data_IF_538696652434
#
_entry.id   IF_538696652434
#
_cell.length_a   1.000
_cell.length_b   1.000
_cell.length_c   1.000
_cell.angle_alpha   90.00
_cell.angle_beta   90.00
_cell.angle_gamma   90.00
#
_symmetry.space_group_name_H-M   'P 1'
#
loop_
_entity.id
_entity.type
_entity.pdbx_description
1 polymer ?
#
# COMPACT_ATOMS: atom_id res chain seq x y z
N UNK A 1 -30.91 -0.09 95.01
CA UNK A 1 -31.67 0.78 94.09
C UNK A 1 -30.26 1.86 93.42
N UNK A 2 -30.83 1.74 91.92
CA UNK A 2 -30.88 2.86 91.06
C UNK A 2 -29.13 2.96 91.11
N UNK A 3 -28.36 3.19 90.25
CA UNK A 3 -28.83 3.37 87.70
C UNK A 3 -27.60 3.31 87.12
N UNK A 4 -27.19 2.14 86.51
CA UNK A 4 -26.42 2.28 85.09
C UNK A 4 -26.47 3.38 84.49
N UNK A 5 -24.94 4.06 84.14
CA UNK A 5 -24.88 4.64 82.87
C UNK A 5 -24.99 4.01 81.62
N UNK A 6 -25.68 4.30 80.13
CA UNK A 6 -25.64 4.26 78.81
C UNK A 6 -24.21 4.18 78.78
N UNK A 7 -24.06 2.71 77.92
CA UNK A 7 -22.46 2.61 77.51
C UNK A 7 -22.44 2.74 75.67
N UNK A 8 -22.01 4.11 75.29
CA UNK A 8 -22.13 4.60 73.89
C UNK A 8 -21.48 3.24 73.04
N UNK A 9 -22.03 2.59 72.43
CA UNK A 9 -21.50 2.10 71.49
C UNK A 9 -21.04 2.83 69.93
N UNK A 10 -20.07 3.61 69.82
CA UNK A 10 -19.80 3.71 68.42
C UNK A 10 -19.85 2.69 67.52
N UNK A 11 -20.85 2.79 66.42
CA UNK A 11 -20.72 1.83 65.47
C UNK A 11 -19.55 2.12 64.39
N UNK A 12 -18.64 1.72 64.46
CA UNK A 12 -17.58 1.71 62.95
C UNK A 12 -18.58 1.41 61.80
N UNK A 13 -18.55 2.33 60.97
CA UNK A 13 -19.34 2.75 59.82
C UNK A 13 -17.98 3.17 59.04
N UNK A 14 -16.94 1.60 59.08
CA UNK A 14 -15.81 2.09 58.36
C UNK A 14 -15.56 1.33 57.05
N UNK A 15 -16.69 -0.07 56.65
CA UNK A 15 -16.13 -0.48 55.77
C UNK A 15 -16.73 -0.16 54.50
N UNK A 16 -17.55 0.41 54.26
CA UNK A 16 -18.42 1.69 53.11
C UNK A 16 -17.48 2.29 52.50
N UNK A 17 -16.69 3.25 53.27
CA UNK A 17 -15.85 4.20 52.81
C UNK A 17 -14.67 3.49 52.44
N UNK A 18 -13.70 2.11 52.82
CA UNK A 18 -12.89 2.17 52.31
C UNK A 18 -13.20 1.71 50.71
N UNK A 19 -14.53 0.67 50.70
CA UNK A 19 -14.81 -0.05 48.74
C UNK A 19 -14.79 1.25 48.09
N UNK A 20 -15.37 2.22 48.72
CA UNK A 20 -15.28 3.82 47.78
C UNK A 20 -14.29 4.14 47.08
N UNK A 21 -13.32 4.07 48.48
CA UNK A 21 -11.76 5.00 48.48
C UNK A 21 -11.01 4.17 46.95
N UNK A 22 -11.19 2.61 47.18
CA UNK A 22 -10.22 1.90 46.76
C UNK A 22 -10.94 1.77 45.20
N UNK A 23 -11.75 2.06 45.12
CA UNK A 23 -12.74 1.65 43.71
C UNK A 23 -12.29 2.85 42.72
N UNK A 24 -12.46 3.92 43.74
CA UNK A 24 -11.74 5.69 42.92
C UNK A 24 -10.41 5.72 42.15
N UNK A 25 -9.42 5.48 43.83
CA UNK A 25 -8.17 5.01 42.83
C UNK A 25 -7.87 4.06 41.82
N UNK A 26 -8.32 3.01 41.89
CA UNK A 26 -8.87 2.34 40.50
C UNK A 26 -9.14 2.74 39.62
N UNK A 27 -10.12 3.22 39.49
CA UNK A 27 -11.02 4.40 38.30
C UNK A 27 -10.01 5.41 37.69
N UNK A 28 -9.12 6.32 38.82
CA UNK A 28 -7.85 7.16 38.13
C UNK A 28 -6.84 6.56 38.10
N UNK A 29 -6.63 5.63 38.17
CA UNK A 29 -5.19 5.05 37.85
C UNK A 29 -5.60 4.28 36.38
N UNK A 30 -6.86 4.40 36.11
CA UNK A 30 -7.47 3.73 34.57
C UNK A 30 -7.16 4.93 33.59
N UNK A 31 -7.69 6.48 34.30
CA UNK A 31 -7.49 7.25 33.81
C UNK A 31 -5.80 7.95 33.22
N UNK A 32 -5.27 7.99 34.50
CA UNK A 32 -3.90 8.23 34.21
C UNK A 32 -2.84 7.47 33.32
N UNK A 33 -3.54 6.17 33.12
CA UNK A 33 -2.76 5.06 31.78
C UNK A 33 -3.25 5.51 30.46
N UNK A 34 -4.51 6.57 29.94
CA UNK A 34 -4.80 7.43 28.93
C UNK A 34 -3.96 8.75 28.44
N UNK A 35 -2.82 9.17 29.28
CA UNK A 35 -2.38 10.04 29.20
C UNK A 35 -1.06 10.01 28.98
N UNK A 36 -0.57 9.36 27.92
CA UNK A 36 0.73 9.27 27.54
C UNK A 36 0.64 9.25 26.44
N UNK A 37 0.37 9.96 25.86
CA UNK A 37 0.78 10.27 23.96
C UNK A 37 1.84 10.63 23.74
N UNK A 38 2.87 9.78 23.60
CA UNK A 38 4.11 10.03 23.15
C UNK A 38 4.25 10.50 21.81
N UNK A 39 3.97 11.58 21.57
CA UNK A 39 4.55 12.41 20.10
C UNK A 39 5.81 12.13 19.88
N UNK A 40 5.55 10.95 19.19
CA UNK A 40 6.92 10.40 17.97
C UNK A 40 7.63 12.38 17.36
N UNK A 41 8.12 12.92 17.74
CA UNK A 41 8.79 13.35 16.92
C UNK A 41 9.50 12.17 15.84
N UNK A 42 9.08 11.84 15.19
CA UNK A 42 10.08 11.91 13.91
C UNK A 42 10.70 13.39 13.60
N UNK A 43 12.12 12.79 13.36
CA UNK A 43 12.89 13.89 13.36
C UNK A 43 12.63 13.84 11.63
N UNK A 44 12.30 15.51 11.63
CA UNK A 44 11.85 16.30 10.43
C UNK A 44 12.77 16.19 9.46
N UNK A 45 13.39 15.05 9.11
CA UNK A 45 14.77 15.12 7.97
C UNK A 45 14.07 15.27 6.76
N UNK A 46 13.63 15.98 7.05
CA UNK A 46 13.87 17.17 5.01
C UNK A 46 15.26 16.45 4.30
N UNK A 47 15.02 15.39 4.12
CA UNK A 47 15.83 14.65 3.13
C UNK A 47 15.06 14.94 1.91
N UNK A 48 16.07 16.43 1.13
CA UNK A 48 16.17 16.34 -0.41
C UNK A 48 15.89 14.89 -0.65
N UNK A 49 14.50 14.48 -1.03
CA UNK A 49 14.27 13.50 -1.97
C UNK A 49 15.34 12.79 -2.59
N UNK A 50 16.27 11.82 -2.26
CA UNK A 50 17.45 11.09 -3.01
C UNK A 50 17.22 11.47 -4.65
N UNK A 51 17.53 12.28 -5.19
CA UNK A 51 17.58 12.62 -6.45
C UNK A 51 18.26 11.50 -6.98
N UNK A 52 17.71 10.64 -7.92
CA UNK A 52 18.31 9.55 -8.75
C UNK A 52 18.37 10.18 -9.89
N UNK A 53 20.18 9.36 -10.28
CA UNK A 53 20.61 10.03 -11.37
C UNK A 53 19.60 9.55 -12.71
N UNK A 54 19.16 10.61 -13.47
CA UNK A 54 18.56 10.21 -14.56
C UNK A 54 19.53 9.46 -15.70
N UNK A 55 19.40 8.55 -16.27
CA UNK A 55 20.45 8.00 -17.20
C UNK A 55 19.90 8.12 -18.59
N UNK A 56 19.31 9.45 -18.96
CA UNK A 56 19.13 9.96 -20.42
C UNK A 56 18.15 8.31 -21.03
N UNK A 57 17.38 7.53 -20.28
CA UNK A 57 15.85 6.79 -20.93
C UNK A 57 14.78 7.57 -20.95
N UNK A 58 14.36 7.04 -22.25
CA UNK A 58 12.74 7.41 -22.79
C UNK A 58 11.85 7.31 -21.20
N UNK A 59 10.72 9.11 -20.93
CA UNK A 59 10.04 9.21 -20.20
C UNK A 59 8.74 8.81 -20.40
N UNK A 60 8.05 8.24 -19.87
CA UNK A 60 6.58 8.06 -20.17
C UNK A 60 5.65 9.96 -20.01
N UNK A 61 5.25 10.60 -21.55
CA UNK A 61 5.01 11.32 -20.94
C UNK A 61 3.80 11.53 -21.99
N UNK A 62 2.55 12.81 -21.55
CA UNK A 62 0.86 12.73 -22.12
C UNK A 62 0.44 12.12 -21.23
N UNK A 63 -1.02 11.47 -21.97
CA UNK A 63 -2.07 11.11 -21.28
C UNK A 63 -2.11 9.69 -20.99
N UNK A 64 -1.90 8.71 -20.17
CA UNK A 64 -1.51 7.27 -20.09
C UNK A 64 -2.42 6.85 -18.83
N UNK A 65 -3.17 5.86 -19.76
CA UNK A 65 -4.27 4.75 -19.05
C UNK A 65 -3.38 3.80 -18.17
N UNK A 66 -3.74 3.76 -16.66
CA UNK A 66 -3.02 1.93 -16.30
C UNK A 66 -4.36 1.33 -16.00
N UNK A 67 -4.07 0.20 -16.79
CA UNK A 67 -5.08 -0.66 -16.68
C UNK A 67 -5.27 -2.13 -15.91
N UNK A 68 -6.01 -2.57 -15.27
CA UNK A 68 -5.37 -3.43 -14.19
C UNK A 68 -6.05 -4.76 -14.55
N UNK A 69 -5.27 -5.60 -14.72
CA UNK A 69 -5.61 -7.26 -15.27
C UNK A 69 -5.67 -7.81 -13.94
N UNK A 70 -6.73 -8.61 -13.25
CA UNK A 70 -6.46 -9.25 -12.29
C UNK A 70 -6.84 -10.65 -12.67
N UNK A 71 -5.92 -11.54 -12.59
CA UNK A 71 -5.91 -13.07 -12.52
C UNK A 71 -5.65 -13.89 -11.94
N UNK A 72 -7.05 -14.31 -11.33
CA UNK A 72 -7.55 -15.38 -10.40
C UNK A 72 -8.44 -14.39 -9.53
N UNK A 73 -8.70 -14.87 -8.25
CA UNK A 73 -9.49 -14.37 -7.49
C UNK A 73 -9.11 -13.44 -6.34
N UNK A 74 -9.50 -12.68 -6.41
CA UNK A 74 -9.22 -11.07 -5.48
C UNK A 74 -10.54 -10.59 -4.69
N UNK A 75 -10.18 -10.25 -3.55
CA UNK A 75 -11.01 -9.97 -2.53
C UNK A 75 -11.39 -8.28 -3.22
N UNK A 76 -12.71 -7.98 -2.60
CA UNK A 76 -13.24 -6.37 -2.96
C UNK A 76 -12.15 -5.55 -2.58
N UNK A 77 -11.71 -5.67 -1.25
CA UNK A 77 -10.64 -4.86 -0.62
C UNK A 77 -9.53 -4.89 -1.10
N UNK A 78 -8.83 -5.88 -1.89
CA UNK A 78 -7.23 -5.91 -2.36
C UNK A 78 -7.69 -4.99 -3.62
N UNK A 79 -8.38 -5.36 -4.23
CA UNK A 79 -9.11 -4.75 -5.33
C UNK A 79 -8.89 -3.07 -5.00
N UNK A 80 -9.77 -2.52 -4.63
CA UNK A 80 -9.95 -1.46 -3.68
C UNK A 80 -8.72 -0.77 -3.52
N UNK A 81 -7.89 -1.47 -2.90
CA UNK A 81 -6.49 -0.42 -2.52
C UNK A 81 -6.01 -0.87 -3.35
N UNK A 82 -5.25 -1.36 -4.77
CA UNK A 82 -4.72 -1.50 -5.38
C UNK A 82 -5.11 0.25 -5.98
N UNK A 83 -6.67 -0.27 -6.68
CA UNK A 83 -7.05 0.86 -7.57
C UNK A 83 -7.28 2.31 -6.99
N UNK A 84 -7.41 2.44 -5.68
CA UNK A 84 -7.12 3.65 -4.71
C UNK A 84 -5.41 4.00 -5.25
N UNK A 85 -4.83 3.25 -4.65
CA UNK A 85 -3.30 3.30 -4.82
C UNK A 85 -2.85 4.04 -6.01
N UNK A 86 -3.69 3.38 -7.26
CA UNK A 86 -3.55 4.05 -8.52
C UNK A 86 -4.10 5.65 -9.08
N UNK A 87 -5.17 5.62 -8.38
CA UNK A 87 -5.97 6.80 -8.36
C UNK A 87 -4.89 8.13 -7.98
N UNK A 88 -4.22 7.68 -6.50
CA UNK A 88 -3.45 8.79 -6.10
C UNK A 88 -2.17 9.26 -6.99
N UNK A 89 -1.63 8.19 -7.49
CA UNK A 89 -0.73 8.79 -7.94
C UNK A 89 -1.18 9.60 -9.37
N UNK A 90 -2.86 9.86 -9.49
CA UNK A 90 -3.12 11.14 -10.80
C UNK A 90 -3.93 12.36 -10.10
N UNK A 91 -3.90 12.38 -8.62
CA UNK A 91 -4.41 13.33 -8.05
C UNK A 91 -3.56 14.73 -8.01
N UNK A 92 -4.26 15.23 -9.23
CA UNK A 92 -3.43 17.38 -8.58
C UNK A 92 -3.92 18.23 -7.60
N UNK A 93 -4.49 17.12 -6.43
CA UNK A 93 -5.45 17.85 -5.31
C UNK A 93 -3.97 17.93 -4.03
N UNK A 94 -3.68 18.91 -3.41
CA UNK A 94 -2.85 19.10 -2.65
C UNK A 94 -3.71 18.41 -1.38
N UNK A 95 -3.18 16.84 -0.80
CA UNK A 95 -3.77 16.45 0.38
C UNK A 95 -3.09 17.36 1.73
N UNK A 96 -3.98 17.78 2.59
CA UNK A 96 -4.12 18.77 3.66
C UNK A 96 -3.13 17.72 4.79
N UNK A 97 -2.90 16.54 4.54
CA UNK A 97 -2.22 15.38 5.27
C UNK A 97 -1.14 15.09 4.02
N UNK A 98 0.23 14.93 5.38
CA UNK A 98 1.09 14.38 5.03
C UNK A 98 2.27 13.44 5.32
N UNK A 99 2.42 12.87 5.46
CA UNK A 99 2.72 12.51 3.38
C UNK A 99 1.85 11.88 3.30
N UNK A 100 1.76 11.43 1.84
CA UNK A 100 1.14 10.87 1.18
C UNK A 100 1.50 10.88 -0.73
N UNK A 101 1.16 9.31 -1.03
CA UNK A 101 1.25 8.81 -2.21
C UNK A 101 1.31 10.02 -3.37
N UNK A 102 0.75 10.82 -3.64
CA UNK A 102 0.69 11.86 -4.57
C UNK A 102 2.09 12.95 -4.38
N UNK A 103 2.31 12.80 -3.05
CA UNK A 103 3.11 13.95 -2.47
C UNK A 103 4.66 13.23 -2.72
N UNK A 104 4.56 11.75 -2.33
CA UNK A 104 6.28 10.86 -2.84
C UNK A 104 6.16 10.92 -4.50
N UNK A 105 5.44 10.72 -5.29
CA UNK A 105 5.29 10.43 -6.85
C UNK A 105 5.44 11.86 -7.46
N UNK A 106 4.79 12.87 -6.69
CA UNK A 106 5.25 14.48 -7.23
C UNK A 106 6.88 14.62 -7.18
N UNK A 107 7.99 14.23 -6.30
CA UNK A 107 9.63 14.19 -6.82
C UNK A 107 9.72 13.54 -8.09
N UNK A 108 8.76 12.86 -8.80
CA UNK A 108 9.19 12.46 -9.89
C UNK A 108 9.07 12.89 -10.62
N UNK A 109 8.47 14.32 -11.04
CA UNK A 109 7.97 15.68 -12.11
C UNK A 109 9.47 16.79 -11.55
N UNK A 110 10.70 16.56 -11.06
CA UNK A 110 11.88 16.83 -10.89
C UNK A 110 12.71 16.04 -12.44
N UNK A 111 12.07 15.03 -12.73
CA UNK A 111 12.79 14.27 -13.56
C UNK A 111 12.71 14.74 -15.33
N UNK A 112 11.32 15.36 -15.22
CA UNK A 112 10.73 15.72 -16.63
C UNK A 112 11.28 17.03 -17.07
N UNK A 113 11.60 17.67 -15.78
CA UNK A 113 12.45 19.26 -16.15
C UNK A 113 13.56 19.12 -16.49
N UNK A 114 14.63 17.59 -16.40
CA UNK A 114 16.02 17.63 -17.10
C UNK A 114 15.51 17.43 -18.69
N UNK A 115 14.88 16.53 -18.74
CA UNK A 115 14.25 16.16 -20.15
C UNK A 115 13.90 17.16 -21.05
N UNK A 116 13.47 18.63 -20.48
CA UNK A 116 12.93 19.50 -21.15
C UNK A 116 13.34 19.97 -22.90
N UNK A 117 12.82 19.45 -23.62
CA UNK A 117 12.32 19.55 -24.77
C UNK A 117 11.08 20.43 -25.30
N UNK A 118 10.92 21.62 -26.03
CA UNK A 118 9.68 22.65 -25.46
C UNK A 118 7.92 21.97 -26.18
N UNK A 119 8.63 20.74 -26.79
CA UNK A 119 6.92 19.98 -27.00
C UNK A 119 6.61 18.61 -26.02
N UNK A 120 6.91 18.49 -25.35
CA UNK A 120 6.63 17.29 -24.63
C UNK A 120 5.37 17.55 -23.28
N UNK A 121 4.29 17.09 -23.53
CA UNK A 121 3.38 17.29 -22.24
C UNK A 121 3.67 16.95 -21.32
N UNK A 122 3.01 17.42 -20.07
CA UNK A 122 3.05 16.30 -19.11
C UNK A 122 2.63 15.06 -18.73
N UNK A 123 3.21 14.78 -17.89
CA UNK A 123 2.80 13.04 -17.64
C UNK A 123 1.56 13.01 -16.69
N UNK A 124 0.22 12.45 -17.33
CA UNK A 124 -1.12 12.62 -16.91
C UNK A 124 -1.97 11.02 -16.63
N UNK A 125 -1.70 10.20 -15.60
CA UNK A 125 -1.76 9.22 -15.49
C UNK A 125 -3.41 9.50 -15.01
N UNK A 126 -3.93 8.13 -15.73
CA UNK A 126 -5.55 7.80 -14.78
C UNK A 126 -5.69 6.25 -14.74
N UNK A 127 -6.53 5.83 -14.19
CA UNK A 127 -7.23 5.09 -13.93
C UNK A 127 -7.73 4.56 -15.14
N UNK A 128 -7.38 3.67 -16.13
CA UNK A 128 -8.09 2.51 -17.04
C UNK A 128 -8.88 1.67 -16.42
N UNK A 129 -9.12 0.90 -17.64
CA UNK A 129 -10.16 -0.81 -17.81
C UNK A 129 -9.38 -1.61 -16.70
N UNK A 130 -10.71 -2.15 -15.90
CA UNK A 130 -10.12 -3.23 -15.20
C UNK A 130 -10.92 -4.64 -15.75
N UNK A 131 -10.33 -5.81 -15.86
CA UNK A 131 -10.21 -6.86 -16.65
C UNK A 131 -9.86 -7.53 -15.52
N UNK A 132 -11.35 -8.23 -14.96
CA UNK A 132 -11.43 -9.71 -14.64
C UNK A 132 -11.64 -11.02 -15.28
N UNK A 133 -10.12 -11.69 -14.41
CA UNK A 133 -10.29 -13.12 -14.83
C UNK A 133 -10.19 -14.12 -13.82
N UNK A 134 -11.32 -14.01 -13.15
CA UNK A 134 -11.38 -14.88 -11.70
C UNK A 134 -11.68 -16.63 -11.76
N UNK A 135 -11.73 -17.05 -13.41
CA UNK A 135 -11.64 -18.69 -13.77
C UNK A 135 -10.61 -18.93 -14.35
N UNK A 136 -9.50 -18.08 -14.43
CA UNK A 136 -8.19 -18.76 -14.58
C UNK A 136 -7.85 -19.35 -16.06
N UNK A 137 -8.23 -18.17 -16.96
CA UNK A 137 -8.40 -18.79 -18.26
C UNK A 137 -7.27 -19.46 -19.01
N UNK A 138 -6.15 -19.53 -18.40
CA UNK A 138 -4.64 -20.04 -18.94
C UNK A 138 -4.01 -21.07 -17.68
N UNK A 139 -4.92 -21.10 -16.76
CA UNK A 139 -4.56 -21.95 -15.89
C UNK A 139 -3.86 -21.44 -14.65
N UNK A 140 -3.90 -22.44 -13.32
CA UNK A 140 -2.68 -21.34 -12.37
C UNK A 140 -1.29 -21.85 -12.23
N UNK A 141 -1.00 -21.83 -13.23
CA UNK A 141 0.67 -22.18 -13.78
C UNK A 141 1.11 -21.36 -15.13
N UNK A 142 1.59 -20.09 -14.43
CA UNK A 142 1.89 -19.23 -16.05
C UNK A 142 3.33 -19.20 -16.36
N UNK A 143 3.60 -18.87 -17.74
CA UNK A 143 4.81 -18.84 -18.42
C UNK A 143 4.67 -17.37 -18.45
N UNK A 144 6.20 -16.56 -18.49
CA UNK A 144 6.22 -14.94 -19.01
C UNK A 144 5.84 -14.73 -20.35
N UNK A 145 5.33 -15.82 -20.96
CA UNK A 145 4.51 -16.00 -22.55
C UNK A 145 2.74 -15.32 -22.20
N UNK A 146 2.91 -16.06 -21.22
CA UNK A 146 1.04 -16.27 -20.84
C UNK A 146 0.98 -14.72 -20.33
N UNK A 147 1.52 -14.26 -19.16
CA UNK A 147 2.28 -13.20 -18.72
C UNK A 147 1.63 -11.63 -19.71
N UNK A 148 1.98 -11.68 -20.70
CA UNK A 148 2.73 -10.76 -21.84
C UNK A 148 0.95 -10.87 -22.70
N UNK A 149 0.61 -12.56 -23.07
CA UNK A 149 -0.66 -12.35 -23.25
C UNK A 149 -2.06 -11.63 -22.26
N UNK A 150 -1.91 -12.21 -21.10
CA UNK A 150 -2.90 -11.26 -20.13
C UNK A 150 -2.57 -9.57 -20.47
N UNK A 151 -1.65 -9.39 -20.47
CA UNK A 151 -2.01 -7.94 -20.49
C UNK A 151 -2.21 -7.48 -21.85
N UNK A 152 -1.89 -8.11 -22.88
CA UNK A 152 -2.70 -7.87 -23.83
C UNK A 152 -4.17 -7.57 -23.97
N UNK A 153 -4.90 -7.40 -22.90
CA UNK A 153 -6.29 -7.51 -22.96
C UNK A 153 -6.57 -6.44 -22.21
N UNK A 154 -5.59 -5.64 -21.95
CA UNK A 154 -5.77 -4.09 -21.68
C UNK A 154 -5.62 -3.07 -22.74
N UNK A 155 -5.42 -2.40 -22.50
CA UNK A 155 -5.19 -0.91 -23.83
C UNK A 155 -4.20 -1.40 -24.30
N UNK A 156 -4.26 -1.04 -25.45
CA UNK A 156 -3.35 -1.27 -26.73
C UNK A 156 -2.13 -0.19 -26.78
N UNK A 157 -2.67 1.42 -26.62
CA UNK A 157 -2.40 2.91 -26.85
C UNK A 157 -2.35 3.36 -25.67
N UNK A 158 -1.16 4.31 -25.73
CA UNK A 158 -0.82 4.99 -24.43
C UNK A 158 -1.77 4.37 -23.23
N UNK A 159 -0.82 3.60 -23.21
CA UNK A 159 -1.64 2.80 -21.78
C UNK A 159 -0.52 1.87 -21.63
N UNK A 160 -0.45 1.63 -19.82
CA UNK A 160 0.44 0.61 -18.94
C UNK A 160 -0.49 -0.50 -18.92
N UNK A 161 -0.46 -1.73 -18.57
CA UNK A 161 -1.04 -2.65 -18.15
C UNK A 161 -0.78 -3.92 -17.38
N UNK A 162 -1.07 -3.46 -16.35
CA UNK A 162 -0.47 -3.77 -14.77
C UNK A 162 -1.31 -5.76 -14.45
N UNK A 163 -0.55 -6.66 -14.62
CA UNK A 163 -1.19 -8.03 -14.64
C UNK A 163 -0.85 -8.25 -13.41
N UNK A 164 -2.19 -8.29 -12.01
CA UNK A 164 -2.16 -9.08 -10.92
C UNK A 164 -2.38 -10.36 -10.69
N UNK A 165 -1.48 -11.28 -10.23
CA UNK A 165 -1.83 -12.58 -10.29
C UNK A 165 -2.56 -13.02 -8.83
N UNK A 166 -2.55 -13.46 -8.29
CA UNK A 166 -4.17 -14.05 -6.97
C UNK A 166 -3.09 -15.05 -6.64
N UNK A 167 -2.70 -15.14 -5.02
CA UNK A 167 -1.86 -15.76 -4.04
C UNK A 167 -1.92 -17.69 -4.85
N UNK A 168 -2.74 -17.99 -5.67
CA UNK A 168 -2.65 -19.35 -5.92
C UNK A 168 -2.31 -19.82 -7.08
N UNK A 169 -1.76 -18.50 -7.74
CA UNK A 169 -0.86 -18.92 -9.04
C UNK A 169 0.13 -18.76 -9.00
N UNK A 170 0.66 -19.26 -9.70
CA UNK A 170 2.22 -20.13 -9.88
C UNK A 170 2.91 -19.42 -10.83
N UNK A 171 3.95 -18.66 -11.41
CA UNK A 171 4.84 -17.80 -12.13
C UNK A 171 6.07 -18.22 -12.04
N UNK A 172 6.53 -18.00 -13.11
CA UNK A 172 8.25 -19.05 -13.83
C UNK A 172 8.93 -17.39 -13.32
N UNK A 173 9.65 -18.29 -12.30
CA UNK A 173 10.78 -17.25 -11.78
C UNK A 173 10.35 -16.27 -10.98
N UNK A 174 8.89 -16.42 -10.00
CA UNK A 174 8.40 -15.50 -9.14
C UNK A 174 9.09 -16.18 -7.76
N UNK A 175 9.12 -15.41 -7.17
CA UNK A 175 9.81 -15.95 -5.45
C UNK A 175 11.11 -16.55 -5.76
N UNK A 176 11.98 -16.54 -6.63
CA UNK A 176 13.41 -17.05 -6.70
C UNK A 176 14.19 -16.05 -7.37
N UNK A 177 13.75 -14.92 -7.99
CA UNK A 177 15.25 -14.24 -8.77
C UNK A 177 14.22 -12.83 -9.35
N UNK A 178 12.93 -12.82 -8.62
CA UNK A 178 11.78 -11.62 -8.69
C UNK A 178 10.26 -11.46 -8.44
N UNK A 179 10.03 -10.53 -7.35
CA UNK A 179 8.54 -10.13 -7.08
C UNK A 179 7.35 -9.75 -8.57
N UNK A 180 8.36 -9.24 -9.52
CA UNK A 180 7.58 -9.09 -10.74
C UNK A 180 8.97 -8.88 -11.93
N UNK A 181 7.37 -8.19 -12.86
CA UNK A 181 8.65 -7.96 -13.97
C UNK A 181 7.69 -6.76 -14.69
N UNK A 182 8.77 -6.32 -16.03
CA UNK A 182 7.93 -5.00 -16.77
C UNK A 182 8.73 -5.29 -17.68
N UNK A 183 7.78 -4.75 -19.10
CA UNK A 183 8.48 -4.56 -20.01
C UNK A 183 7.51 -3.93 -21.23
N UNK A 184 7.50 -4.44 -23.04
CA UNK A 184 6.61 -3.92 -23.87
C UNK A 184 6.69 -4.53 -24.50
N UNK A 185 5.40 -4.93 -25.35
CA UNK A 185 5.18 -5.60 -26.31
C UNK A 185 3.99 -5.13 -27.36
N UNK A 186 4.18 -5.08 -28.72
CA UNK A 186 3.56 -4.92 -29.85
C UNK A 186 2.28 -5.31 -29.83
N UNK A 187 1.15 -4.39 -30.20
CA UNK A 187 -0.03 -4.50 -30.21
C UNK A 187 0.10 -5.97 -31.47
N UNK A 188 -1.43 -6.65 -31.06
CA UNK A 188 -1.68 -7.57 -32.39
C UNK A 188 -2.60 -6.28 -32.88
N UNK A 189 -3.46 -4.99 -32.59
CA UNK A 189 -4.23 -4.17 -33.24
C UNK A 189 -3.61 -3.28 -34.41
N UNK A 190 -3.70 -3.03 -35.17
CA UNK A 190 -2.95 -2.18 -36.01
C UNK A 190 -4.12 -1.09 -35.68
N UNK A 191 -3.66 0.62 -35.30
CA UNK A 191 -3.85 1.63 -35.12
C UNK A 191 -3.52 2.19 -35.90
N UNK A 192 -4.39 2.75 -37.15
CA UNK A 192 -4.22 3.93 -38.39
C UNK A 192 -3.42 3.25 -39.54
N UNK A 193 -2.68 1.72 -39.60
CA UNK A 193 -2.41 1.18 -40.20
C UNK A 193 -1.46 0.58 -39.64
N UNK A 194 -0.73 1.33 -38.51
CA UNK A 194 0.43 1.14 -37.66
C UNK A 194 0.35 0.59 -36.36
N UNK A 195 1.85 -0.34 -36.42
CA UNK A 195 1.35 -1.54 -35.47
C UNK A 195 1.91 -0.76 -34.04
N UNK A 196 0.51 0.06 -33.12
CA UNK A 196 1.34 0.27 -31.69
C UNK A 196 2.20 -1.00 -30.67
N UNK A 197 3.13 -0.01 -29.67
CA UNK A 197 3.10 -0.79 -28.50
C UNK A 197 2.42 -0.59 -27.23
N UNK A 198 2.32 -1.24 -26.43
CA UNK A 198 1.90 -0.84 -25.31
C UNK A 198 3.31 -1.18 -23.79
N UNK A 199 3.15 -1.09 -22.61
CA UNK A 199 4.21 -1.13 -21.84
C UNK A 199 3.13 -2.02 -20.92
N UNK A 200 3.60 -3.13 -20.13
CA UNK A 200 2.87 -3.70 -18.61
C UNK A 200 4.15 -4.34 -18.14
N UNK A 201 3.48 -4.60 -16.35
CA UNK A 201 3.76 -4.65 -15.30
C UNK A 201 3.59 -5.86 -15.42
N UNK A 202 3.87 -6.70 -14.73
CA UNK A 202 3.19 -8.11 -13.58
C UNK A 202 3.76 -7.89 -12.28
N UNK A 203 2.89 -8.07 -11.12
CA UNK A 203 3.02 -8.04 -10.18
C UNK A 203 2.67 -9.61 -9.34
N UNK A 204 3.35 -10.62 -8.80
CA UNK A 204 3.04 -11.47 -8.42
C UNK A 204 2.64 -11.51 -6.68
N UNK A 205 1.81 -12.12 -6.46
CA UNK A 205 1.20 -12.08 -4.88
C UNK A 205 2.40 -13.00 -3.90
N UNK A 206 3.05 -12.27 -3.22
CA UNK A 206 3.37 -13.54 -2.54
C UNK A 206 3.01 -13.91 -1.01
N UNK A 207 1.90 -13.44 -0.68
CA UNK A 207 1.40 -13.77 0.72
C UNK A 207 1.76 -15.43 1.03
N UNK A 208 1.48 -16.11 -0.01
CA UNK A 208 1.76 -18.07 0.39
C UNK A 208 3.14 -18.50 -0.27
N UNK A 209 3.58 -17.98 -1.24
CA UNK A 209 4.90 -18.27 -1.92
C UNK A 209 5.99 -17.50 -1.13
N UNK A 210 6.72 -16.31 -0.76
CA UNK A 210 7.48 -15.77 -0.41
C UNK A 210 7.26 -14.19 0.40
N UNK A 211 6.66 -14.12 1.45
CA UNK A 211 6.05 -13.19 2.07
C UNK A 211 7.82 -12.42 2.47
N UNK A 212 8.28 -12.93 3.27
CA UNK A 212 9.74 -12.51 3.49
C UNK A 212 10.78 -12.37 2.46
N UNK A 213 10.50 -12.20 0.95
CA UNK A 213 11.26 -12.07 -0.06
C UNK A 213 10.67 -10.84 -0.25
N UNK A 214 9.57 -10.68 -0.98
CA UNK A 214 8.54 -9.47 -1.83
C UNK A 214 7.64 -9.00 -0.83
N UNK A 215 7.40 -8.94 0.36
CA UNK A 215 6.55 -7.93 0.82
C UNK A 215 7.56 -7.50 2.01
N UNK A 216 8.30 -7.42 2.26
CA UNK A 216 8.96 -6.37 3.07
C UNK A 216 8.63 -4.57 2.47
N UNK A 217 8.44 -3.74 3.82
CA UNK A 217 8.73 -4.10 4.82
C UNK A 217 7.49 -4.53 5.98
N UNK A 218 6.45 -4.86 4.77
CA UNK A 218 5.14 -5.60 5.75
C UNK A 218 5.39 -7.13 6.03
N UNK A 219 6.52 -7.37 5.69
CA UNK A 219 6.35 -8.62 5.96
C UNK A 219 8.45 -9.05 6.42
N UNK A 220 8.12 -9.99 7.70
CA UNK A 220 9.59 -9.89 7.98
C UNK A 220 11.00 -10.74 7.47
N UNK A 221 11.95 -10.02 6.43
CA UNK A 221 12.91 -10.70 5.31
C UNK A 221 13.61 -11.78 6.02
N UNK A 222 13.54 -12.94 5.42
CA UNK A 222 14.67 -14.21 5.51
C UNK A 222 15.38 -13.77 6.08
N UNK A 223 16.59 -12.98 5.59
CA UNK A 223 17.66 -12.33 6.28
C UNK A 223 18.15 -10.86 6.64
N UNK A 224 18.74 -10.45 7.42
CA UNK A 224 19.02 -9.09 7.65
C UNK A 224 18.26 -9.15 8.77
N UNK A 225 18.03 -7.14 9.62
CA UNK A 225 17.53 -7.28 10.82
C UNK A 225 15.98 -7.51 10.47
N UNK A 226 15.64 -8.22 12.20
CA UNK A 226 14.34 -8.88 11.94
C UNK A 226 13.44 -7.80 12.13
N UNK A 227 13.57 -6.55 12.83
CA UNK A 227 12.54 -5.44 13.37
C UNK A 227 11.81 -4.72 11.92
N UNK A 228 10.96 -5.16 11.76
CA UNK A 228 10.09 -3.95 10.87
C UNK A 228 10.58 -2.85 11.22
N UNK A 229 10.29 -1.41 10.71
CA UNK A 229 10.36 -0.21 10.91
C UNK A 229 8.82 -0.62 11.04
N UNK A 230 9.04 -0.06 12.07
CA UNK A 230 7.54 -0.10 13.47
C UNK A 230 6.45 0.95 12.64
N UNK A 231 5.76 -0.36 11.58
CA UNK A 231 4.28 0.33 10.89
C UNK A 231 3.42 -0.74 11.12
N UNK A 232 2.78 0.50 12.06
CA UNK A 232 1.21 0.39 13.26
C UNK A 232 0.80 -0.90 12.71
N UNK A 233 0.43 -1.51 13.67
CA UNK A 233 -1.05 -2.46 13.86
C UNK A 233 -2.37 -1.59 13.87
N UNK A 234 -2.81 -1.67 13.25
CA UNK A 234 -4.39 -1.21 13.35
C UNK A 234 -5.62 -2.13 12.96
N UNK A 235 -5.97 -2.32 14.84
CA UNK A 235 -6.53 -2.97 15.38
C UNK A 235 -8.09 -1.98 14.14
#
# INVERSE_FOLDING_TARGET
MLCSPPVIRLIMASSLSSHFLLQLLLVISIIQSSSAARKISVPDQTQEPLLFQYHNGALLTGEVSINLIWYGQFRPSQRAIVSDFIASLSSRKPTKAQPSVATWWKATEKYYNLVKTKNTSPLLLSVGAQVLDESYSLGKSLSNKQIVQLASKGGQKDAVNVVLTSSDVAVEGFCSSRCGTHGSSVSAQKINGKRSKFAYIWVGNSETQCPGQCAWPFHQPIYGPQNAPSGGTQQ
#
